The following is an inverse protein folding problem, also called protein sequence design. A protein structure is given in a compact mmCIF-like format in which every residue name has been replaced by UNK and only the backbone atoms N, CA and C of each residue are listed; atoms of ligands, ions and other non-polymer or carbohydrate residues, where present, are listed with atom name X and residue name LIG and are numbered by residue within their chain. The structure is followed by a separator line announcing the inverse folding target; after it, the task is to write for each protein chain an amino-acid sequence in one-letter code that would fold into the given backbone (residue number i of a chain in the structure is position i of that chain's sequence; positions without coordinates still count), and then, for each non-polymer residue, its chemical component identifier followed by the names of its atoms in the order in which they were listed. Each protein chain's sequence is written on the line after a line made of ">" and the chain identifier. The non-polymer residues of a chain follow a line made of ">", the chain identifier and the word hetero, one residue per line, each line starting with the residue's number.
data_IF_666750103501
#
_entry.id   IF_666750103501
#
_cell.length_a   1.000
_cell.length_b   1.000
_cell.length_c   1.000
_cell.angle_alpha   90.00
_cell.angle_beta   90.00
_cell.angle_gamma   90.00
#
_symmetry.space_group_name_H-M   'P 1'
#
loop_
_entity.id
_entity.type
_entity.pdbx_description
1 polymer ?
#
# COMPACT_ATOMS: atom_id res chain seq x y z
N UNK A 1 4.14 -23.08 -16.95
CA UNK A 1 3.30 -21.88 -17.78
C UNK A 1 3.03 -20.71 -17.61
N UNK A 2 3.81 -19.94 -18.24
CA UNK A 2 3.75 -18.18 -17.80
C UNK A 2 2.33 -17.72 -18.03
N UNK A 3 1.98 -17.25 -16.91
CA UNK A 3 0.01 -16.44 -17.14
C UNK A 3 -0.05 -14.96 -16.73
N UNK A 4 1.14 -14.37 -16.48
CA UNK A 4 1.40 -12.69 -16.10
C UNK A 4 0.43 -11.90 -16.94
N UNK A 5 0.02 -12.47 -18.59
CA UNK A 5 -0.87 -11.71 -19.22
C UNK A 5 -2.50 -11.86 -19.16
N UNK A 6 -2.88 -13.07 -18.37
CA UNK A 6 -3.80 -13.51 -17.91
C UNK A 6 -4.80 -12.72 -17.61
N UNK A 7 -4.48 -12.08 -17.18
CA UNK A 7 -5.60 -11.14 -16.25
C UNK A 7 -4.79 -9.62 -16.38
N UNK A 8 -5.47 -8.86 -16.65
CA UNK A 8 -5.36 -7.72 -16.60
C UNK A 8 -6.38 -6.58 -15.44
N UNK A 9 -5.96 -5.68 -15.02
CA UNK A 9 -6.65 -4.72 -14.29
C UNK A 9 -8.23 -4.65 -14.93
N UNK A 10 -9.09 -4.62 -14.13
CA UNK A 10 -10.78 -4.93 -14.84
C UNK A 10 -10.99 -3.62 -15.63
N UNK A 11 -10.62 -1.86 -14.88
CA UNK A 11 -10.62 -1.01 -15.64
C UNK A 11 -9.87 -0.75 -17.14
N UNK A 12 -8.49 -1.84 -17.55
CA UNK A 12 -8.04 -1.77 -18.31
C UNK A 12 -7.95 -3.11 -19.39
N UNK A 13 -8.64 -4.34 -18.57
CA UNK A 13 -8.79 -5.58 -19.21
C UNK A 13 -9.62 -5.54 -20.35
N UNK A 14 -10.86 -4.64 -20.78
CA UNK A 14 -11.41 -5.05 -22.13
C UNK A 14 -10.31 -4.97 -23.25
N UNK A 15 -9.87 -3.66 -23.06
CA UNK A 15 -8.71 -2.90 -23.98
C UNK A 15 -7.42 -3.02 -24.31
N UNK A 16 -6.41 -4.03 -22.97
CA UNK A 16 -5.53 -4.26 -23.32
C UNK A 16 -5.55 -5.86 -23.71
N UNK A 17 -5.96 -5.98 -23.33
CA UNK A 17 -6.77 -8.23 -23.98
C UNK A 17 -7.45 -7.93 -25.17
N UNK A 18 -7.44 -6.86 -25.92
CA UNK A 18 -7.94 -6.20 -27.21
C UNK A 18 -6.90 -6.15 -28.00
N UNK A 19 -6.27 -5.40 -27.87
CA UNK A 19 -4.78 -5.17 -28.02
C UNK A 19 -3.96 -6.54 -28.19
N UNK A 20 -3.82 -6.97 -27.37
CA UNK A 20 -2.81 -8.44 -26.91
C UNK A 20 -3.19 -9.25 -28.44
N UNK A 21 -4.43 -9.39 -28.25
CA UNK A 21 -5.30 -10.14 -29.60
C UNK A 21 -4.86 -10.09 -30.90
N UNK A 22 -5.05 -8.14 -30.99
CA UNK A 22 -5.19 -7.87 -32.49
C UNK A 22 -3.63 -7.97 -32.92
N UNK A 23 -2.84 -7.19 -32.32
CA UNK A 23 -1.98 -6.53 -32.85
C UNK A 23 -0.45 -7.14 -32.03
N UNK A 24 -0.10 -7.75 -30.62
CA UNK A 24 0.61 -8.45 -29.98
C UNK A 24 0.92 -10.11 -30.11
N UNK A 25 0.07 -10.44 -30.70
CA UNK A 25 0.02 -12.55 -30.69
C UNK A 25 1.31 -12.77 -30.70
N UNK A 26 2.12 -12.24 -31.73
CA UNK A 26 3.55 -12.85 -31.94
C UNK A 26 4.28 -13.02 -30.73
N UNK A 27 4.69 -11.46 -30.27
CA UNK A 27 5.62 -11.59 -29.33
C UNK A 27 5.02 -12.33 -27.74
N UNK A 28 3.51 -12.63 -28.31
CA UNK A 28 3.10 -12.86 -26.33
C UNK A 28 3.04 -14.82 -26.89
N UNK A 29 3.22 -15.66 -27.82
CA UNK A 29 3.26 -16.80 -28.19
C UNK A 29 4.66 -16.55 -28.46
N UNK A 30 5.87 -15.92 -28.29
CA UNK A 30 7.25 -16.09 -28.06
C UNK A 30 7.11 -15.85 -26.12
N UNK A 31 6.52 -15.15 -25.06
CA UNK A 31 6.29 -15.29 -24.30
C UNK A 31 6.05 -17.02 -23.62
N UNK A 32 4.96 -17.26 -24.60
CA UNK A 32 4.22 -18.92 -24.09
C UNK A 32 5.63 -19.83 -24.38
N UNK A 33 6.29 -20.17 -25.38
CA UNK A 33 6.94 -21.20 -25.68
C UNK A 33 8.21 -21.00 -25.64
N UNK A 34 8.95 -20.07 -24.69
CA UNK A 34 10.48 -20.08 -24.41
C UNK A 34 10.64 -20.54 -23.07
N UNK A 35 11.94 -21.32 -22.80
CA UNK A 35 12.13 -21.65 -21.66
C UNK A 35 12.95 -20.88 -21.28
N UNK A 36 13.46 -21.05 -19.51
CA UNK A 36 12.83 -19.58 -18.55
C UNK A 36 14.52 -18.40 -18.64
N UNK A 37 15.89 -18.70 -19.56
CA UNK A 37 16.65 -17.57 -18.97
C UNK A 37 16.34 -16.34 -19.44
N UNK A 38 15.20 -16.00 -20.54
CA UNK A 38 14.77 -14.94 -20.68
C UNK A 38 13.93 -14.35 -20.61
N UNK A 39 12.81 -15.01 -19.04
CA UNK A 39 11.31 -14.76 -19.33
C UNK A 39 10.96 -13.09 -19.39
N UNK A 40 12.09 -12.72 -18.70
CA UNK A 40 11.48 -11.12 -18.57
C UNK A 40 12.01 -10.48 -19.55
N UNK A 41 12.85 -10.94 -20.36
CA UNK A 41 12.71 -9.86 -21.97
C UNK A 41 11.65 -10.08 -22.63
N UNK A 42 11.08 -11.33 -22.70
CA UNK A 42 10.53 -11.36 -24.15
C UNK A 42 8.56 -11.23 -23.13
N UNK A 43 8.45 -10.84 -21.37
CA UNK A 43 7.56 -10.20 -21.42
C UNK A 43 7.81 -8.80 -21.13
N UNK A 44 8.83 -7.78 -21.21
CA UNK A 44 9.25 -6.98 -21.62
C UNK A 44 8.65 -6.43 -23.32
N UNK A 45 9.37 -7.15 -23.95
CA UNK A 45 8.64 -7.33 -25.58
C UNK A 45 7.21 -7.00 -25.42
N UNK A 46 6.32 -7.92 -25.05
CA UNK A 46 5.07 -8.04 -24.90
C UNK A 46 4.41 -6.37 -24.51
N UNK A 47 4.67 -6.15 -23.02
CA UNK A 47 4.34 -4.52 -22.99
C UNK A 47 5.29 -3.73 -23.28
N UNK A 48 5.87 -3.84 -24.14
CA UNK A 48 6.05 -2.49 -25.32
C UNK A 48 5.30 -2.44 -26.49
N UNK A 49 4.85 -3.72 -26.89
CA UNK A 49 4.38 -3.55 -28.01
C UNK A 49 2.45 -3.25 -27.76
N UNK A 50 2.15 -3.55 -26.29
CA UNK A 50 1.30 -3.18 -25.79
C UNK A 50 1.17 -1.52 -25.69
N UNK A 51 2.22 -1.07 -25.35
CA UNK A 51 2.62 0.73 -24.73
C UNK A 51 2.62 0.62 -26.25
N UNK A 52 3.07 0.48 -27.29
CA UNK A 52 2.88 1.52 -28.73
C UNK A 52 1.39 1.02 -29.03
N UNK A 53 0.75 0.81 -29.17
CA UNK A 53 -0.91 0.27 -29.51
C UNK A 53 -1.58 1.00 -28.62
N UNK A 54 -0.94 1.51 -27.60
CA UNK A 54 -1.61 2.25 -26.40
C UNK A 54 -2.42 3.79 -26.65
N UNK A 55 -3.43 3.93 -26.59
CA UNK A 55 -4.17 5.30 -26.78
C UNK A 55 -3.07 6.39 -26.11
N UNK A 56 -2.86 7.69 -26.77
CA UNK A 56 -1.82 8.57 -26.37
C UNK A 56 -2.30 9.55 -25.11
N UNK A 57 -4.06 9.14 -24.58
CA UNK A 57 -4.82 10.18 -23.68
C UNK A 57 -3.81 8.86 -22.11
N UNK A 58 -4.20 7.33 -22.59
CA UNK A 58 -3.76 6.15 -21.58
C UNK A 58 -2.67 6.52 -20.96
N UNK A 59 -1.61 6.81 -22.13
CA UNK A 59 0.02 6.68 -21.78
C UNK A 59 0.20 7.93 -20.93
N UNK A 60 -0.89 9.29 -21.16
CA UNK A 60 -0.51 10.45 -20.27
C UNK A 60 -1.01 10.27 -18.96
N UNK A 61 -2.29 9.38 -18.14
CA UNK A 61 -2.81 8.96 -17.03
C UNK A 61 -1.56 8.10 -16.66
N UNK A 62 -1.14 7.08 -17.13
CA UNK A 62 -0.40 6.13 -16.58
C UNK A 62 0.92 7.04 -16.00
N UNK A 63 1.62 8.17 -17.02
CA UNK A 63 2.73 8.95 -16.58
C UNK A 63 2.24 10.12 -15.33
N UNK A 64 1.27 10.62 -15.39
CA UNK A 64 0.99 11.83 -14.36
C UNK A 64 0.39 10.73 -13.28
N UNK A 65 -0.21 9.28 -13.08
CA UNK A 65 -0.66 8.14 -12.10
C UNK A 65 1.19 7.80 -11.32
N UNK A 66 2.56 7.36 -12.19
CA UNK A 66 3.36 7.24 -11.95
C UNK A 66 3.99 8.52 -10.88
N UNK A 67 3.78 10.10 -11.82
CA UNK A 67 4.29 10.94 -11.13
C UNK A 67 3.91 11.18 -9.38
N UNK A 68 2.20 11.32 -9.41
CA UNK A 68 1.28 10.85 -8.09
C UNK A 68 2.17 10.01 -6.97
N UNK A 69 2.11 8.79 -7.27
CA UNK A 69 2.76 7.65 -7.00
C UNK A 69 3.92 7.71 -6.10
N UNK A 70 4.86 8.39 -7.18
CA UNK A 70 6.33 9.53 -6.20
C UNK A 70 6.33 10.52 -5.30
N UNK A 71 5.44 11.34 -5.19
CA UNK A 71 4.89 11.70 -4.12
C UNK A 71 3.95 11.46 -2.89
N UNK A 72 3.39 10.55 -3.41
CA UNK A 72 2.63 9.70 -1.95
C UNK A 72 3.35 9.46 -0.90
N UNK A 73 4.43 9.22 -1.22
CA UNK A 73 5.28 9.21 0.60
C UNK A 73 5.31 10.30 0.90
N UNK A 74 5.86 11.83 0.50
CA UNK A 74 5.24 12.84 0.96
C UNK A 74 4.51 13.96 1.46
N UNK A 75 3.64 12.90 0.81
CA UNK A 75 2.03 13.27 1.25
C UNK A 75 1.61 12.84 2.56
N UNK A 76 1.82 11.25 2.70
CA UNK A 76 1.65 10.56 3.39
C UNK A 76 2.23 11.26 4.96
N UNK A 77 3.73 11.25 4.63
CA UNK A 77 4.31 12.16 6.01
C UNK A 77 4.15 13.51 6.48
N UNK A 78 3.54 14.19 5.25
CA UNK A 78 2.39 15.43 5.86
C UNK A 78 1.23 15.38 6.73
N UNK A 79 0.38 13.89 6.62
CA UNK A 79 -0.43 13.51 7.08
C UNK A 79 -0.62 12.50 8.25
N UNK A 80 1.05 12.12 8.11
CA UNK A 80 1.67 10.85 9.17
C UNK A 80 1.26 11.20 10.82
N UNK A 81 0.75 10.70 11.86
CA UNK A 81 1.18 11.16 13.39
C UNK A 81 2.44 11.46 13.80
N UNK A 82 3.22 12.39 14.61
CA UNK A 82 3.89 13.11 14.86
C UNK A 82 4.66 11.86 15.84
N UNK A 83 6.25 11.77 16.01
CA UNK A 83 6.80 10.50 16.96
C UNK A 83 6.40 11.11 18.41
N UNK A 84 6.42 12.55 18.48
CA UNK A 84 6.27 13.14 19.87
C UNK A 84 4.55 12.65 20.58
N UNK A 85 4.03 12.65 19.51
CA UNK A 85 2.66 12.41 19.94
C UNK A 85 2.36 10.90 20.77
N UNK A 86 2.87 9.70 19.86
CA UNK A 86 3.29 8.50 19.97
C UNK A 86 4.00 8.48 21.69
N UNK A 87 5.11 9.21 21.67
CA UNK A 87 6.24 8.94 22.28
C UNK A 87 5.12 9.27 24.03
N UNK A 88 4.32 10.20 23.85
CA UNK A 88 3.79 10.85 25.03
C UNK A 88 2.86 9.76 25.07
N UNK A 89 1.78 9.19 24.61
CA UNK A 89 1.19 8.15 24.81
C UNK A 89 1.32 6.95 25.34
N UNK A 90 2.65 6.54 24.74
CA UNK A 90 3.61 5.51 25.49
C UNK A 90 3.98 5.58 26.29
N UNK A 91 4.01 6.44 27.40
CA UNK A 91 4.59 7.14 28.63
C UNK A 91 3.17 6.63 29.56
N UNK A 92 2.10 7.05 29.27
CA UNK A 92 0.86 6.78 29.91
C UNK A 92 -0.01 5.44 29.19
N UNK A 93 0.06 5.17 28.17
CA UNK A 93 -0.61 3.72 27.71
C UNK A 93 -0.17 2.89 26.42
N UNK A 94 1.43 2.35 26.91
CA UNK A 94 2.30 1.70 25.81
C UNK A 94 1.90 0.91 25.34
N UNK A 95 1.09 -0.26 25.65
CA UNK A 95 0.61 -1.38 24.28
C UNK A 95 -0.42 -0.53 23.61
N UNK A 96 -1.46 0.37 23.73
CA UNK A 96 -1.98 1.09 22.78
C UNK A 96 -1.33 1.91 22.18
N UNK A 97 0.23 2.94 22.17
CA UNK A 97 0.71 3.36 21.31
C UNK A 97 1.93 2.38 20.46
N UNK A 98 2.21 0.98 21.24
CA UNK A 98 2.95 0.06 20.17
C UNK A 98 1.67 -0.10 19.34
N UNK A 99 0.43 -0.86 19.15
CA UNK A 99 -0.85 -1.39 18.75
C UNK A 99 -0.81 0.01 17.52
N UNK A 100 -0.93 0.97 17.44
CA UNK A 100 -1.41 2.36 16.59
C UNK A 100 -0.03 2.58 16.11
N UNK A 101 0.90 2.50 16.62
CA UNK A 101 2.49 2.66 15.36
C UNK A 101 2.76 1.36 14.80
N UNK A 102 2.07 0.54 14.64
CA UNK A 102 2.16 -0.50 13.72
C UNK A 102 1.29 -0.49 13.06
N UNK A 103 0.08 0.43 13.46
CA UNK A 103 -1.04 0.79 12.56
C UNK A 103 -1.01 1.67 11.90
N UNK A 104 -0.15 2.74 12.08
CA UNK A 104 0.34 3.82 11.30
C UNK A 104 1.88 4.02 10.62
N UNK A 105 1.70 3.04 9.44
CA UNK A 105 3.30 2.89 8.79
C UNK A 105 4.24 4.05 8.49
N UNK A 106 3.18 5.58 8.49
CA UNK A 106 3.93 6.71 7.93
C UNK A 106 4.16 7.37 9.26
N UNK A 107 5.07 7.78 9.55
CA UNK A 107 5.63 9.00 10.90
C UNK A 107 5.93 10.50 9.77
N UNK A 108 5.20 11.50 10.57
CA UNK A 108 5.34 12.90 9.84
C UNK A 108 6.97 13.64 10.72
N UNK A 109 7.39 13.69 9.49
CA UNK A 109 9.58 13.93 10.16
C UNK A 109 9.18 15.68 10.00
N UNK A 110 7.91 16.59 9.51
CA UNK A 110 7.73 18.31 9.31
C UNK A 110 7.25 18.18 10.80
N UNK A 111 6.65 17.64 11.32
CA UNK A 111 6.28 18.08 13.11
C UNK A 111 6.69 17.64 13.99
N UNK A 112 8.21 16.78 13.84
CA UNK A 112 8.91 16.34 14.68
C UNK A 112 10.31 17.73 15.74
N UNK A 113 9.58 18.56 15.27
CA UNK A 113 10.67 19.49 15.56
C UNK A 113 9.84 20.84 16.20
N UNK A 114 8.22 20.70 16.60
CA UNK A 114 7.16 21.71 16.93
C UNK A 114 7.47 20.86 18.69
N UNK A 115 7.95 21.40 19.34
CA UNK A 115 7.96 20.96 20.52
C UNK A 115 6.89 21.58 21.45
N UNK A 116 5.57 20.99 21.36
CA UNK A 116 4.66 21.10 22.41
C UNK A 116 5.25 20.84 24.02
N UNK A 117 4.66 22.07 24.80
CA UNK A 117 5.30 21.82 26.27
C UNK A 117 4.57 20.70 26.76
N UNK A 118 5.10 19.36 27.33
CA UNK A 118 4.47 18.31 27.66
C UNK A 118 4.07 18.41 29.21
N UNK A 119 4.05 19.72 29.72
CA UNK A 119 3.43 20.13 31.25
C UNK A 119 1.61 20.51 30.66
N UNK A 120 1.55 20.91 29.08
CA UNK A 120 0.45 21.47 28.88
C UNK A 120 -0.52 20.48 28.41
N UNK A 121 0.04 19.42 27.58
CA UNK A 121 -0.54 18.13 27.07
C UNK A 121 -0.98 17.23 28.29
N UNK A 122 -0.41 16.87 29.38
CA UNK A 122 -0.33 16.43 30.44
C UNK A 122 -1.40 17.04 31.36
N UNK A 123 -1.51 18.18 31.14
CA UNK A 123 -2.60 18.67 32.48
C UNK A 123 -4.21 17.86 31.78
N UNK A 124 -5.21 17.50 33.02
CA UNK A 124 -6.41 17.54 32.82
C UNK A 124 -7.09 18.22 32.61
N UNK A 125 -7.53 17.75 31.36
CA UNK A 125 -8.43 19.33 30.69
C UNK A 125 -10.23 18.63 31.06
N UNK A 126 -10.06 19.80 31.82
CA UNK A 126 -11.47 20.51 32.00
C UNK A 126 -12.56 19.64 31.40
N UNK A 127 -13.94 18.93 31.76
CA UNK A 127 -14.65 18.03 31.11
C UNK A 127 -14.25 16.51 30.78
N UNK A 128 -12.88 16.01 31.57
CA UNK A 128 -12.70 14.36 31.41
C UNK A 128 -13.47 13.50 31.69
N UNK A 129 -13.72 12.69 31.33
CA UNK A 129 -15.03 11.36 31.25
C UNK A 129 -14.64 11.23 33.02
N UNK A 130 -16.54 11.40 33.05
CA UNK A 130 -16.91 10.80 34.57
C UNK A 130 -16.12 9.78 35.30
N UNK A 131 -15.42 9.98 36.53
CA UNK A 131 -14.66 8.92 36.77
C UNK A 131 -15.19 7.30 37.58
N UNK A 132 -16.78 7.16 36.04
CA UNK A 132 -17.47 5.82 36.53
C UNK A 132 -16.86 4.63 35.99
N UNK A 133 -16.41 3.53 36.93
CA UNK A 133 -15.02 2.91 36.17
C UNK A 133 -15.74 1.94 35.07
N UNK A 134 -17.36 1.61 35.21
CA UNK A 134 -17.84 1.03 33.64
C UNK A 134 -18.08 1.53 32.43
N UNK A 135 -17.92 3.03 32.24
CA UNK A 135 -18.09 3.31 31.20
C UNK A 135 -16.40 3.59 30.76
N UNK A 136 -15.48 4.08 31.92
CA UNK A 136 -13.88 3.69 31.41
C UNK A 136 -13.70 2.42 30.81
N UNK A 137 -14.23 1.67 31.35
CA UNK A 137 -13.66 0.00 30.90
C UNK A 137 -14.23 -0.62 29.69
N UNK A 138 -15.55 0.56 29.12
CA UNK A 138 -16.24 0.11 27.63
C UNK A 138 -15.56 0.64 26.60
N UNK A 139 -15.07 2.13 27.09
CA UNK A 139 -14.30 2.95 26.25
C UNK A 139 -12.87 2.43 25.83
N UNK A 140 -12.36 1.75 26.90
CA UNK A 140 -11.39 1.18 26.41
C UNK A 140 -11.46 0.36 25.92
N UNK A 141 -11.92 -0.97 25.96
CA UNK A 141 -12.35 -1.96 24.92
C UNK A 141 -12.52 -1.40 23.63
N UNK A 142 -13.78 -0.24 23.36
CA UNK A 142 -14.25 -0.10 22.23
C UNK A 142 -12.80 0.43 21.29
N UNK A 143 -11.67 0.94 21.75
CA UNK A 143 -9.89 2.10 21.70
C UNK A 143 -9.32 0.57 20.97
N UNK A 144 -9.55 -0.23 21.70
CA UNK A 144 -8.81 -1.77 21.46
C UNK A 144 -9.16 -2.59 20.46
N UNK A 145 -10.15 -2.49 20.33
CA UNK A 145 -11.40 -3.46 19.22
C UNK A 145 -10.88 -2.85 18.18
N UNK A 146 -11.23 -1.13 17.97
CA UNK A 146 -10.60 -0.68 16.80
C UNK A 146 -9.60 -0.26 15.94
N UNK A 147 -8.56 -0.53 16.88
CA UNK A 147 -7.13 -0.45 16.48
C UNK A 147 -6.57 -1.23 16.05
N UNK A 148 -7.41 -2.62 16.76
CA UNK A 148 -6.96 -3.76 16.40
C UNK A 148 -7.53 -4.33 14.45
N UNK A 149 -8.80 -3.54 14.73
CA UNK A 149 -9.35 -3.70 13.13
C UNK A 149 -8.90 -3.53 12.21
N UNK A 150 -8.09 -1.80 12.37
CA UNK A 150 -7.60 -0.99 11.61
C UNK A 150 -5.83 -1.73 10.73
N UNK A 151 -5.45 -2.25 12.54
CA UNK A 151 -4.23 -3.12 11.57
C UNK A 151 -4.69 -4.33 11.21
N UNK A 152 -5.46 -4.73 11.30
CA UNK A 152 -5.79 -6.11 10.34
C UNK A 152 -6.07 -5.32 9.06
N UNK A 153 -6.48 -4.33 8.11
CA UNK A 153 -6.86 -3.77 7.37
C UNK A 153 -5.69 -3.20 6.81
N UNK A 154 -4.59 -2.60 7.24
CA UNK A 154 -3.47 -2.27 6.93
C UNK A 154 -2.68 -3.48 6.34
N UNK A 155 -2.61 -4.63 7.32
CA UNK A 155 -1.85 -5.54 7.41
C UNK A 155 -2.04 -6.77 5.72
N UNK A 156 -3.54 -6.45 5.69
CA UNK A 156 -3.81 -6.87 4.47
C UNK A 156 -3.92 -6.49 3.39
N UNK A 157 -3.48 -5.03 3.13
CA UNK A 157 -3.23 -4.09 2.04
C UNK A 157 -2.13 -4.05 2.24
N UNK A 158 -1.13 -4.28 2.31
CA UNK A 158 0.37 -4.13 2.62
C UNK A 158 0.71 -5.94 1.74
N UNK A 159 -0.08 -6.99 2.45
CA UNK A 159 0.46 -7.96 1.92
C UNK A 159 -0.39 -8.22 0.26
N UNK A 160 -1.65 -7.55 0.39
CA UNK A 160 -2.18 -7.88 -1.29
C UNK A 160 -1.12 -6.99 -2.02
N UNK A 161 -0.37 -5.64 -1.84
CA UNK A 161 0.46 -4.86 -2.81
C UNK A 161 1.73 -5.58 -2.80
N UNK A 162 2.22 -6.37 -1.41
CA UNK A 162 3.40 -6.86 -2.08
C UNK A 162 3.52 -7.70 -2.85
N UNK A 163 2.80 -8.69 -2.88
CA UNK A 163 1.87 -9.27 -3.63
C UNK A 163 2.24 -9.01 -5.32
N UNK A 164 0.77 -7.96 -5.14
CA UNK A 164 1.52 -7.16 -6.37
C UNK A 164 2.37 -7.45 -7.55
N UNK A 165 3.49 -6.37 -6.29
CA UNK A 165 4.77 -5.81 -6.55
C UNK A 165 5.73 -6.87 -7.14
N UNK A 166 5.58 -8.22 -6.58
CA UNK A 166 6.35 -9.15 -7.10
C UNK A 166 5.83 -9.53 -8.63
N UNK A 167 4.65 -10.04 -8.27
CA UNK A 167 4.23 -10.43 -10.08
C UNK A 167 4.70 -9.42 -11.05
N UNK A 168 4.70 -8.29 -10.49
CA UNK A 168 5.35 -7.42 -11.87
C UNK A 168 6.59 -7.44 -11.67
N UNK A 169 6.92 -7.76 -11.15
CA UNK A 169 8.73 -7.87 -11.30
C UNK A 169 9.36 -9.52 -11.89
N UNK A 170 8.03 -10.10 -11.58
CA UNK A 170 8.46 -12.01 -11.53
C UNK A 170 7.75 -11.64 -13.46
N UNK A 171 8.53 -11.94 -14.66
CA UNK A 171 7.76 -12.71 -15.64
C UNK A 171 7.63 -14.73 -15.71
N UNK A 172 8.43 -15.00 -14.65
CA UNK A 172 8.25 -16.43 -14.82
C UNK A 172 7.32 -17.02 -13.16
N UNK A 173 7.50 -16.43 -12.32
CA UNK A 173 8.01 -17.32 -10.83
C UNK A 173 6.88 -18.57 -10.76
N UNK A 174 7.69 -19.68 -10.58
CA UNK A 174 7.17 -20.71 -9.71
C UNK A 174 7.31 -20.54 -7.71
N UNK A 175 8.61 -19.85 -7.74
CA UNK A 175 9.16 -19.62 -6.38
C UNK A 175 8.23 -18.83 -5.63
N UNK A 176 6.96 -18.50 -5.55
CA UNK A 176 5.56 -18.17 -4.81
C UNK A 176 4.69 -19.36 -4.65
N UNK A 177 4.53 -20.31 -5.06
CA UNK A 177 3.88 -21.26 -5.32
C UNK A 177 4.35 -22.64 -3.78
N UNK A 178 5.30 -22.12 -3.11
CA UNK A 178 5.67 -22.78 -1.50
C UNK A 178 5.24 -22.41 -0.53
N UNK A 179 4.12 -21.92 -0.27
CA UNK A 179 3.27 -21.92 0.97
C UNK A 179 2.02 -21.46 0.44
#
# INVERSE_FOLDING_TARGET
>A
MPRKFGSFFPQFATYLSRILRDNCTDEHQAYLTQPDPWANYHANNVVSCLLEHFDESGKAQLAVSSALLGLLPTIMGMVGSSTSEIGLLALRRPVLAFLLSFGSPVVSHIRSFEYRDPIEVLQPKEGSIPKDVVRRRRYLLTEYVVTLAAIGNVVHVIYQLCWYSVCAFSASTPWLLGM
#
